data_IF_235383795182
#
_entry.id   IF_235383795182
#
_cell.length_a   1.000
_cell.length_b   1.000
_cell.length_c   1.000
_cell.angle_alpha   90.00
_cell.angle_beta   90.00
_cell.angle_gamma   90.00
#
_symmetry.space_group_name_H-M   'P 1'
#
loop_
_entity.id
_entity.type
_entity.pdbx_description
1 polymer ?
#
# COMPACT_ATOMS: atom_id res chain seq x y z
N UNK A 1 -29.24 -11.85 8.02
CA UNK A 1 -27.91 -12.02 8.29
C UNK A 1 -27.70 -11.05 9.79
N UNK A 2 -27.20 -11.75 10.97
CA UNK A 2 -26.14 -10.44 11.60
C UNK A 2 -24.87 -10.03 11.09
N UNK A 3 -24.52 -8.79 10.55
CA UNK A 3 -23.46 -8.08 10.43
C UNK A 3 -22.00 -8.07 11.69
N UNK A 4 -22.64 -8.74 12.70
CA UNK A 4 -21.53 -8.37 13.49
C UNK A 4 -20.64 -9.86 13.78
N UNK A 5 -21.26 -11.33 13.44
CA UNK A 5 -21.04 -12.73 13.29
C UNK A 5 -19.87 -12.60 12.23
N UNK A 6 -20.45 -11.59 10.92
CA UNK A 6 -19.22 -11.71 10.03
C UNK A 6 -17.53 -11.35 10.08
N UNK A 7 -17.80 -10.37 10.59
CA UNK A 7 -16.69 -9.60 10.83
C UNK A 7 -15.35 -10.32 11.73
N UNK A 8 -16.03 -11.19 12.86
CA UNK A 8 -15.32 -11.87 13.74
C UNK A 8 -14.70 -13.16 12.68
N UNK A 9 -15.66 -13.95 12.13
CA UNK A 9 -15.38 -14.81 10.77
C UNK A 9 -13.85 -14.28 9.76
N UNK A 10 -14.51 -13.08 9.43
CA UNK A 10 -13.37 -12.26 8.44
C UNK A 10 -12.12 -11.97 9.22
N UNK A 11 -11.66 -11.81 10.69
CA UNK A 11 -10.73 -11.42 11.36
C UNK A 11 -10.19 -12.85 11.33
N UNK A 12 -10.55 -14.11 11.80
CA UNK A 12 -9.64 -15.48 11.71
C UNK A 12 -9.40 -15.80 10.20
N UNK A 13 -9.71 -14.95 9.08
CA UNK A 13 -8.89 -15.27 7.67
C UNK A 13 -8.00 -14.65 7.22
N UNK A 14 -8.16 -13.32 7.83
CA UNK A 14 -6.92 -12.87 7.58
C UNK A 14 -5.58 -13.16 7.93
N UNK A 15 -5.05 -12.87 6.89
CA UNK A 15 -3.37 -13.59 6.76
C UNK A 15 -3.33 -14.72 6.37
N UNK A 16 -3.99 -15.35 6.52
CA UNK A 16 -3.78 -17.22 5.54
C UNK A 16 -4.40 -17.05 4.13
N UNK A 17 -3.38 -17.98 3.86
CA UNK A 17 -3.30 -18.58 2.46
C UNK A 17 -4.80 -19.14 1.74
N UNK A 18 -5.23 -18.29 0.76
CA UNK A 18 -6.88 -18.30 0.29
C UNK A 18 -6.19 -18.52 -1.46
N UNK A 19 -6.87 -19.58 -1.65
CA UNK A 19 -7.13 -19.78 -3.11
C UNK A 19 -8.51 -19.39 -3.70
N UNK A 20 -8.55 -18.34 -4.62
CA UNK A 20 -9.44 -17.87 -5.07
C UNK A 20 -9.99 -18.18 -6.80
N UNK A 21 -11.00 -18.81 -7.13
CA UNK A 21 -11.46 -19.78 -8.20
C UNK A 21 -12.49 -18.11 -8.65
N UNK A 22 -11.54 -17.60 -10.34
CA UNK A 22 -12.72 -16.60 -10.69
C UNK A 22 -13.25 -17.06 -11.96
N UNK A 23 -14.24 -16.60 -12.54
CA UNK A 23 -14.82 -16.46 -13.81
C UNK A 23 -13.59 -16.66 -14.83
N UNK A 24 -12.26 -15.86 -14.85
CA UNK A 24 -11.23 -15.51 -15.59
C UNK A 24 -10.08 -16.19 -15.53
N UNK A 25 -10.28 -17.17 -14.40
CA UNK A 25 -8.63 -17.94 -13.84
C UNK A 25 -8.52 -18.24 -12.26
N UNK A 26 -7.83 -18.63 -12.07
CA UNK A 26 -7.47 -19.42 -10.54
C UNK A 26 -6.46 -18.60 -9.80
N UNK A 27 -6.11 -17.93 -8.89
CA UNK A 27 -5.35 -17.39 -8.15
C UNK A 27 -5.27 -17.26 -6.65
N UNK A 28 -3.95 -17.68 -6.10
CA UNK A 28 -3.97 -18.06 -5.12
C UNK A 28 -2.92 -16.41 -4.05
N UNK A 29 -3.00 -16.43 -2.81
CA UNK A 29 -2.18 -15.66 -2.23
C UNK A 29 -3.09 -15.42 -0.56
N UNK A 30 -1.87 -14.35 -0.18
CA UNK A 30 -2.33 -14.31 1.12
C UNK A 30 -3.17 -13.36 1.60
N UNK A 31 -4.69 -13.46 2.19
CA UNK A 31 -5.82 -12.81 2.76
C UNK A 31 -5.08 -11.93 3.24
N UNK A 32 -5.08 -10.25 3.10
CA UNK A 32 -4.82 -9.05 3.57
C UNK A 32 -6.39 -8.44 4.28
N UNK A 33 -7.47 -8.02 3.26
CA UNK A 33 -8.59 -7.59 3.73
C UNK A 33 -9.56 -8.04 2.98
N UNK A 34 -10.86 -8.13 3.60
CA UNK A 34 -11.91 -8.18 2.77
C UNK A 34 -13.10 -6.95 3.51
N UNK A 35 -13.43 -6.09 1.87
CA UNK A 35 -14.34 -5.19 2.18
C UNK A 35 -15.79 -5.96 2.47
N UNK A 36 -16.27 -4.66 3.17
CA UNK A 36 -18.03 -5.02 3.08
C UNK A 36 -18.77 -4.94 1.64
N UNK A 37 -17.77 -4.41 0.11
CA UNK A 37 -18.30 -4.92 -0.49
C UNK A 37 -18.02 -5.98 -1.79
N UNK A 38 -17.42 -6.91 -0.65
CA UNK A 38 -17.24 -8.16 -1.11
C UNK A 38 -15.78 -7.87 -1.82
N UNK A 39 -14.93 -6.97 -1.91
CA UNK A 39 -13.68 -6.70 -2.46
C UNK A 39 -12.06 -7.25 -2.17
N UNK A 40 -11.90 -8.13 -2.45
CA UNK A 40 -10.58 -9.55 -1.70
C UNK A 40 -9.34 -8.70 -1.61
N UNK A 41 -8.75 -8.15 -0.99
CA UNK A 41 -7.47 -8.18 -1.42
C UNK A 41 -6.20 -8.99 -1.16
N UNK A 42 -5.32 -9.47 -1.80
CA UNK A 42 -4.54 -10.72 -1.47
C UNK A 42 -3.08 -10.01 -1.95
N UNK A 43 -1.99 -10.34 -0.91
CA UNK A 43 -0.66 -10.09 -0.70
C UNK A 43 0.06 -11.87 -1.91
N UNK A 44 1.33 -11.66 -2.56
CA UNK A 44 2.09 -12.63 -2.57
C UNK A 44 1.04 -13.59 -4.00
N UNK A 45 0.74 -12.84 -4.68
CA UNK A 45 -0.27 -13.37 -5.61
C UNK A 45 0.13 -14.38 -6.19
N UNK A 46 -0.19 -15.51 -6.48
CA UNK A 46 0.21 -16.30 -7.73
C UNK A 46 -0.83 -17.00 -8.97
N UNK A 47 -0.99 -16.19 -10.06
CA UNK A 47 -1.71 -17.33 -11.13
C UNK A 47 -1.39 -18.89 -11.62
N UNK A 48 -2.66 -19.67 -10.57
CA UNK A 48 -2.16 -21.30 -10.63
C UNK A 48 -1.56 -21.96 -11.74
N UNK A 49 -2.86 -20.90 -13.15
CA UNK A 49 -3.08 -21.91 -14.41
C UNK A 49 -1.20 -21.00 -15.28
N UNK A 50 -0.96 -19.94 -15.21
CA UNK A 50 0.12 -19.55 -15.43
C UNK A 50 1.34 -20.02 -14.92
N UNK A 51 1.44 -20.33 -13.69
CA UNK A 51 2.64 -19.80 -12.48
C UNK A 51 3.24 -18.48 -12.14
N UNK A 52 2.81 -17.67 -12.69
CA UNK A 52 2.77 -16.13 -12.55
C UNK A 52 3.11 -15.49 -11.34
N UNK A 53 3.68 -14.93 -10.78
CA UNK A 53 3.61 -14.30 -9.60
C UNK A 53 2.91 -12.66 -10.20
N UNK A 54 2.06 -12.30 -9.18
CA UNK A 54 1.63 -10.96 -9.43
C UNK A 54 2.31 -10.20 -8.20
N UNK A 55 3.12 -8.48 -8.35
CA UNK A 55 3.73 -8.05 -7.83
C UNK A 55 2.98 -7.18 -7.07
N UNK A 56 3.17 -7.07 -5.57
CA UNK A 56 2.41 -6.62 -4.76
C UNK A 56 1.04 -6.85 -4.35
N UNK A 57 0.63 -6.16 -3.78
CA UNK A 57 -0.99 -6.54 -3.66
C UNK A 57 -2.14 -6.23 -4.55
N UNK A 58 -2.84 -7.57 -4.68
CA UNK A 58 -3.86 -7.48 -6.06
C UNK A 58 -6.18 -7.52 -5.10
N UNK A 59 -6.32 -6.60 -5.95
CA UNK A 59 -7.61 -6.78 -5.25
C UNK A 59 -8.39 -8.01 -6.28
N UNK A 60 -9.54 -8.34 -5.75
CA UNK A 60 -10.43 -9.05 -6.52
C UNK A 60 -11.67 -8.78 -5.96
N UNK A 61 -12.67 -8.64 -7.34
CA UNK A 61 -14.05 -8.01 -7.37
C UNK A 61 -14.74 -9.30 -6.69
N UNK A 62 -15.57 -8.96 -5.75
CA UNK A 62 -16.63 -10.81 -5.34
C UNK A 62 -17.15 -10.73 -6.23
N UNK A 63 -18.12 -9.90 -7.01
CA UNK A 63 -18.89 -10.20 -8.38
C UNK A 63 -18.20 -11.37 -9.24
N UNK A 64 -16.90 -11.17 -9.42
CA UNK A 64 -15.66 -11.84 -10.65
C UNK A 64 -15.24 -13.50 -9.35
N UNK A 65 -15.66 -13.27 -8.10
CA UNK A 65 -15.11 -14.62 -7.18
C UNK A 65 -16.62 -15.69 -7.27
N UNK A 66 -15.34 -16.71 -7.74
CA UNK A 66 -16.69 -18.03 -7.76
C UNK A 66 -16.75 -19.03 -6.76
N UNK A 67 -15.53 -18.88 -5.80
CA UNK A 67 -15.04 -20.01 -4.90
C UNK A 67 -14.10 -19.18 -3.91
N UNK A 68 -13.58 -19.61 -2.86
CA UNK A 68 -12.89 -19.15 -1.88
C UNK A 68 -12.71 -20.43 -1.25
N UNK A 69 -11.17 -20.70 -1.03
CA UNK A 69 -10.48 -22.28 -0.69
C UNK A 69 -9.73 -21.75 0.31
N UNK A 70 -9.55 -21.35 1.68
CA UNK A 70 -8.29 -21.57 2.51
C UNK A 70 -7.46 -23.04 2.53
N UNK A 71 -6.67 -22.28 2.31
CA UNK A 71 -4.69 -23.52 2.21
C UNK A 71 -4.18 -23.50 3.18
N UNK A 72 -4.78 -24.35 4.53
CA UNK A 72 -3.96 -24.72 5.64
C UNK A 72 -2.60 -25.26 5.16
N UNK A 73 -1.57 -25.09 5.94
CA UNK A 73 -0.14 -25.55 6.44
C UNK A 73 -1.07 -26.81 6.84
N UNK A 74 -1.06 -27.66 6.22
CA UNK A 74 -0.98 -29.95 6.38
C UNK A 74 0.48 -29.67 7.09
N UNK A 75 0.57 -29.79 8.48
CA UNK A 75 1.28 -31.01 8.82
C UNK A 75 1.44 -32.18 8.93
N UNK A 76 2.31 -33.01 8.48
CA UNK A 76 2.22 -34.45 8.40
C UNK A 76 1.79 -35.11 8.82
N UNK A 77 0.34 -35.72 9.00
CA UNK A 77 -0.52 -36.89 10.03
C UNK A 77 -1.41 -36.79 9.33
N UNK A 78 -1.83 -38.82 8.89
CA UNK A 78 -2.79 -38.92 8.34
C UNK A 78 -3.96 -38.83 9.32
N UNK A 79 -5.05 -38.96 8.60
CA UNK A 79 -6.62 -39.31 8.67
C UNK A 79 -7.79 -38.35 9.07
N UNK A 80 -8.76 -38.36 8.54
CA UNK A 80 -9.75 -37.59 9.43
C UNK A 80 -10.49 -36.67 8.17
N UNK A 81 -11.47 -36.81 7.49
CA UNK A 81 -12.21 -36.15 6.37
C UNK A 81 -13.12 -34.97 7.30
N UNK A 82 -12.92 -33.99 6.92
CA UNK A 82 -14.69 -33.03 6.91
C UNK A 82 -13.81 -31.57 5.96
N UNK A 83 -14.44 -31.49 4.91
CA UNK A 83 -14.29 -30.76 3.82
C UNK A 83 -15.64 -29.77 3.97
N UNK A 84 -15.75 -28.41 4.74
CA UNK A 84 -16.63 -27.45 4.69
C UNK A 84 -16.92 -26.66 2.84
N UNK A 85 -17.32 -27.74 2.10
CA UNK A 85 -17.73 -26.25 1.34
C UNK A 85 -19.40 -26.03 1.58
N UNK A 86 -19.28 -24.44 1.48
CA UNK A 86 -20.45 -24.20 1.55
C UNK A 86 -20.73 -23.65 -0.13
N UNK A 87 -22.21 -24.48 -0.01
CA UNK A 87 -22.58 -24.53 -1.71
C UNK A 87 -23.54 -23.41 -1.58
N UNK A 88 -23.73 -21.99 -2.06
CA UNK A 88 -24.76 -21.33 -2.32
C UNK A 88 -25.40 -21.41 -3.69
N UNK A 89 -26.33 -22.13 -3.44
CA UNK A 89 -27.21 -22.47 -4.91
C UNK A 89 -28.03 -21.64 -5.38
N UNK A 90 -27.79 -21.22 -6.73
CA UNK A 90 -28.90 -20.44 -7.79
C UNK A 90 -30.16 -20.74 -7.58
N UNK A 91 -31.20 -20.25 -6.57
CA UNK A 91 -32.53 -20.14 -7.02
C UNK A 91 -33.31 -19.01 -8.15
N UNK A 92 -33.46 -19.74 -9.63
CA UNK A 92 -34.24 -18.98 -10.49
C UNK A 92 -35.51 -19.20 -10.57
N UNK A 93 -36.05 -17.98 -10.40
CA UNK A 93 -37.64 -18.42 -11.08
C UNK A 93 -38.29 -16.85 -11.06
N UNK A 94 -38.99 -16.81 -12.28
CA UNK A 94 -39.97 -16.18 -13.32
C UNK A 94 -39.48 -14.60 -13.57
N UNK A 95 -39.72 -14.62 -14.71
CA UNK A 95 -40.69 -13.43 -15.45
C UNK A 95 -41.32 -12.43 -15.29
N UNK A 96 -41.64 -11.29 -14.89
CA UNK A 96 -42.94 -10.95 -15.36
C UNK A 96 -42.22 -9.52 -16.37
N UNK A 97 -43.08 -9.08 -17.44
CA UNK A 97 -43.24 -8.44 -18.67
C UNK A 97 -43.88 -6.95 -18.00
N UNK A 98 -43.43 -5.77 -19.18
CA UNK A 98 -43.78 -4.34 -18.97
C UNK A 98 -43.88 -3.50 -17.59
N UNK A 99 -43.70 -1.77 -18.01
CA UNK A 99 -43.60 -1.49 -19.28
C UNK A 99 -42.69 0.18 -19.33
N UNK A 100 -42.36 0.79 -20.08
CA UNK A 100 -42.32 2.16 -20.66
C UNK A 100 -42.66 3.42 -19.77
N UNK A 101 -42.08 4.53 -20.09
CA UNK A 101 -42.73 5.72 -19.46
C UNK A 101 -41.62 6.00 -18.11
N UNK A 102 -40.97 7.44 -18.08
CA UNK A 102 -40.69 8.59 -18.70
C UNK A 102 -39.52 9.24 -18.41
N UNK A 103 -39.11 9.93 -19.34
CA UNK A 103 -38.47 10.99 -19.60
C UNK A 103 -38.20 12.14 -19.01
N UNK A 104 -37.35 12.43 -18.15
CA UNK A 104 -36.86 13.85 -17.66
C UNK A 104 -35.08 13.99 -17.90
N UNK A 105 -35.05 15.01 -18.51
CA UNK A 105 -33.89 15.46 -18.99
C UNK A 105 -33.29 16.53 -17.66
N UNK A 106 -32.14 16.30 -17.12
CA UNK A 106 -31.94 17.77 -16.40
C UNK A 106 -30.36 18.30 -16.66
N UNK A 107 -30.38 19.28 -17.75
CA UNK A 107 -28.80 19.62 -18.33
C UNK A 107 -28.16 20.33 -16.74
N UNK A 108 -27.13 20.06 -16.89
CA UNK A 108 -25.80 20.28 -15.92
C UNK A 108 -25.33 22.11 -16.86
N UNK A 109 -25.09 23.54 -15.88
CA UNK A 109 -24.62 24.72 -16.44
C UNK A 109 -23.06 24.33 -16.76
N UNK A 110 -22.49 25.66 -17.58
CA UNK A 110 -21.07 25.12 -18.50
C UNK A 110 -20.18 25.70 -17.42
N UNK A 111 -19.38 24.73 -17.81
CA UNK A 111 -17.90 24.73 -16.76
C UNK A 111 -17.40 25.72 -16.80
N UNK A 112 -16.76 26.41 -15.93
CA UNK A 112 -15.32 27.89 -15.80
C UNK A 112 -14.45 26.90 -16.33
N UNK A 113 -13.57 27.27 -17.32
CA UNK A 113 -12.29 26.84 -17.96
C UNK A 113 -11.28 27.66 -16.48
N UNK A 114 -10.31 26.83 -16.03
CA UNK A 114 -9.00 26.84 -15.48
C UNK A 114 -7.67 26.40 -16.15
N UNK A 115 -6.88 27.14 -16.30
CA UNK A 115 -5.59 27.21 -16.65
C UNK A 115 -4.44 26.27 -15.85
N UNK A 116 -4.90 24.81 -16.09
CA UNK A 116 -3.87 24.05 -15.13
C UNK A 116 -2.74 23.16 -16.07
N UNK A 117 -2.50 23.71 -17.25
CA UNK A 117 -1.68 22.61 -18.33
C UNK A 117 -0.31 23.09 -18.12
N UNK A 118 0.02 24.53 -17.59
CA UNK A 118 1.53 24.62 -17.45
C UNK A 118 2.68 24.72 -16.71
N UNK A 119 1.96 23.89 -15.62
CA UNK A 119 2.54 23.95 -14.35
C UNK A 119 3.68 21.98 -14.13
N UNK A 120 2.84 21.11 -15.17
CA UNK A 120 3.29 20.18 -15.19
C UNK A 120 4.42 19.85 -16.46
N UNK A 121 4.70 20.53 -17.14
CA UNK A 121 6.03 20.54 -18.34
C UNK A 121 7.41 20.81 -17.51
N UNK A 122 7.66 21.55 -17.08
CA UNK A 122 8.59 21.83 -16.03
C UNK A 122 9.42 20.80 -15.57
N UNK A 123 8.29 19.88 -15.29
CA UNK A 123 9.24 18.40 -14.30
C UNK A 123 10.01 17.69 -15.53
N UNK A 124 10.69 17.95 -16.29
CA UNK A 124 11.88 17.40 -17.54
C UNK A 124 13.05 16.55 -16.04
N UNK A 125 12.90 15.34 -15.45
CA UNK A 125 13.76 14.98 -15.18
C UNK A 125 15.52 14.58 -16.28
N UNK A 126 16.11 15.68 -16.08
CA UNK A 126 16.80 15.47 -17.04
C UNK A 126 18.53 14.91 -16.17
N UNK A 127 18.81 13.97 -16.42
CA UNK A 127 20.34 13.26 -15.73
C UNK A 127 21.61 14.32 -15.34
N UNK A 128 21.53 15.50 -16.00
CA UNK A 128 22.47 15.86 -16.90
C UNK A 128 23.16 17.00 -15.41
N UNK A 129 22.69 17.18 -14.37
CA UNK A 129 22.81 17.40 -12.98
C UNK A 129 22.61 16.83 -11.89
N UNK A 130 23.91 15.99 -11.46
CA UNK A 130 23.32 14.90 -10.18
C UNK A 130 23.41 16.43 -8.86
N UNK A 131 22.78 16.77 -9.19
CA UNK A 131 22.71 17.72 -7.10
C UNK A 131 23.32 16.34 -6.16
N UNK A 132 24.31 16.71 -5.52
CA UNK A 132 24.54 15.18 -4.65
C UNK A 132 23.53 15.38 -3.77
N UNK A 133 22.52 14.69 -3.32
CA UNK A 133 21.84 14.78 -2.64
C UNK A 133 22.24 14.09 -0.97
N UNK A 134 22.75 14.34 -0.58
CA UNK A 134 23.80 14.79 0.73
C UNK A 134 22.57 13.65 1.66
N UNK A 135 23.18 12.50 2.83
CA UNK A 135 22.27 11.99 3.66
C UNK A 135 23.02 12.06 5.05
N UNK A 136 21.96 12.01 5.76
CA UNK A 136 22.11 12.16 7.12
C UNK A 136 21.67 10.89 8.11
N UNK A 137 22.44 10.22 8.97
CA UNK A 137 22.66 8.86 9.66
C UNK A 137 21.98 9.85 11.22
N UNK A 138 21.14 9.72 11.78
CA UNK A 138 20.67 10.04 13.12
C UNK A 138 20.11 9.09 13.81
N UNK A 139 21.15 8.60 14.89
CA UNK A 139 21.72 7.40 15.69
C UNK A 139 21.29 7.87 16.75
N UNK A 140 21.52 9.07 17.50
CA UNK A 140 21.93 9.57 18.67
C UNK A 140 21.30 10.87 18.32
N UNK A 141 21.15 11.59 19.81
CA UNK A 141 20.03 12.68 20.13
C UNK A 141 20.74 14.12 20.24
N UNK A 142 22.19 13.41 20.66
CA UNK A 142 23.67 14.47 20.42
C UNK A 142 23.69 15.02 19.36
N UNK A 143 24.36 16.67 18.74
CA UNK A 143 24.92 17.18 17.88
C UNK A 143 23.83 16.89 16.45
N UNK A 144 23.08 16.23 16.19
CA UNK A 144 22.60 15.98 14.64
C UNK A 144 21.53 16.02 14.59
N UNK A 145 20.34 15.18 15.71
CA UNK A 145 18.84 15.37 15.85
C UNK A 145 18.47 16.41 16.14
N UNK A 146 18.69 17.67 17.03
CA UNK A 146 18.16 18.96 16.74
C UNK A 146 18.63 19.59 15.31
N UNK A 147 19.53 19.76 14.85
CA UNK A 147 20.00 20.86 13.39
C UNK A 147 19.13 19.60 12.75
N UNK A 148 18.94 18.31 12.33
CA UNK A 148 17.79 18.04 11.47
C UNK A 148 16.65 17.95 11.66
N UNK A 149 15.86 18.33 12.91
CA UNK A 149 14.35 19.02 13.25
C UNK A 149 14.15 20.46 12.95
N UNK A 150 15.09 21.06 13.58
CA UNK A 150 15.42 22.74 12.83
C UNK A 150 14.66 22.75 11.65
N UNK A 151 16.26 21.61 10.59
CA UNK A 151 15.40 21.78 9.24
C UNK A 151 14.39 21.11 8.74
N UNK A 152 13.89 20.25 9.01
CA UNK A 152 12.74 19.54 8.93
C UNK A 152 11.56 20.43 8.98
N UNK A 153 11.22 20.80 10.02
CA UNK A 153 9.94 21.78 10.70
C UNK A 153 9.86 22.78 9.39
N UNK A 154 11.14 23.14 8.95
CA UNK A 154 11.04 24.78 8.09
C UNK A 154 10.39 23.73 6.59
N UNK A 155 10.17 22.79 6.32
CA UNK A 155 9.95 22.43 5.13
C UNK A 155 8.01 22.06 5.28
N UNK A 156 7.38 23.02 3.93
CA UNK A 156 6.30 22.19 3.72
C UNK A 156 5.75 21.39 3.08
N UNK A 157 6.95 20.69 2.35
CA UNK A 157 6.59 19.41 2.08
C UNK A 157 8.03 18.49 1.75
N UNK A 158 7.83 17.66 2.42
CA UNK A 158 8.46 16.14 2.82
C UNK A 158 8.18 15.13 2.12
N UNK A 159 9.30 14.27 1.68
CA UNK A 159 8.81 13.21 1.61
C UNK A 159 9.11 12.23 3.18
N UNK A 160 8.23 10.71 3.30
CA UNK A 160 8.67 10.04 4.64
C UNK A 160 8.72 8.36 3.60
N UNK A 161 9.15 7.87 4.35
CA UNK A 161 9.91 6.05 3.72
C UNK A 161 10.05 6.13 5.03
N UNK A 162 9.57 4.13 5.42
CA UNK A 162 9.72 3.67 6.46
C UNK A 162 10.08 2.06 6.18
N UNK A 163 10.94 1.63 6.92
CA UNK A 163 11.67 0.13 6.78
C UNK A 163 11.85 -0.46 7.94
N UNK A 164 11.34 -1.73 7.92
CA UNK A 164 11.37 -3.01 9.72
C UNK A 164 10.96 -4.13 9.23
N UNK A 165 10.53 -5.16 9.93
CA UNK A 165 10.37 -6.05 9.87
C UNK A 165 8.68 -6.11 9.89
N UNK A 166 8.04 -5.99 8.75
CA UNK A 166 6.66 -6.33 8.66
C UNK A 166 5.91 -5.11 8.98
N UNK A 167 6.67 -3.99 8.72
CA UNK A 167 6.27 -2.56 9.35
C UNK A 167 4.21 -2.87 9.22
N UNK A 168 3.60 -2.55 10.55
CA UNK A 168 2.29 -2.41 10.75
C UNK A 168 2.05 -1.96 12.27
N UNK A 169 1.28 -2.70 13.07
CA UNK A 169 0.55 -2.50 14.40
C UNK A 169 1.43 -3.74 15.04
N UNK A 170 1.72 -5.06 14.61
CA UNK A 170 2.46 -5.91 15.13
C UNK A 170 3.93 -6.21 14.60
N UNK A 171 5.08 -5.82 13.85
CA UNK A 171 5.68 -5.11 13.16
C UNK A 171 6.70 -4.77 14.27
N UNK A 172 7.88 -4.22 13.47
CA UNK A 172 9.40 -3.52 14.49
C UNK A 172 9.73 -2.28 13.21
N UNK A 173 9.71 -1.04 13.30
CA UNK A 173 9.72 0.03 12.82
C UNK A 173 11.25 0.18 12.59
N UNK A 174 11.97 0.30 11.97
CA UNK A 174 13.63 -0.12 12.56
C UNK A 174 14.18 1.07 12.33
N UNK A 175 14.01 2.05 10.84
CA UNK A 175 14.05 3.08 9.80
C UNK A 175 12.81 4.08 9.35
N UNK A 176 13.25 5.30 9.68
CA UNK A 176 11.85 6.31 9.42
C UNK A 176 13.37 7.44 8.52
N UNK A 177 12.71 7.39 7.04
CA UNK A 177 13.79 8.48 6.17
C UNK A 177 12.70 9.47 5.71
N UNK A 178 12.87 10.84 6.08
CA UNK A 178 12.87 12.04 5.69
C UNK A 178 13.63 12.73 4.67
N UNK A 179 12.87 13.02 3.77
CA UNK A 179 13.75 13.70 2.46
C UNK A 179 13.08 15.01 2.20
N UNK A 180 13.94 15.90 1.85
CA UNK A 180 13.45 16.99 1.93
C UNK A 180 14.13 17.48 0.27
N UNK A 181 13.72 19.15 -0.30
CA UNK A 181 14.67 19.14 -1.65
C UNK A 181 16.03 18.66 -1.31
N UNK A 182 16.78 18.68 -0.61
CA UNK A 182 18.54 19.26 -0.74
C UNK A 182 18.90 17.54 0.24
N UNK A 183 18.06 17.14 0.93
CA UNK A 183 19.06 16.19 2.28
C UNK A 183 17.73 15.13 2.23
N UNK A 184 18.66 14.07 2.50
CA UNK A 184 17.78 12.89 3.17
C UNK A 184 17.75 12.55 4.61
N UNK A 185 17.15 12.35 5.67
CA UNK A 185 17.95 12.34 6.72
C UNK A 185 16.90 10.29 7.13
N UNK A 186 18.06 9.87 7.65
CA UNK A 186 17.50 8.37 8.00
C UNK A 186 17.55 8.48 9.53
N UNK A 187 16.84 8.00 10.24
CA UNK A 187 16.32 7.83 11.97
C UNK A 187 16.43 6.44 11.86
N UNK A 188 17.48 6.36 12.83
CA UNK A 188 17.48 4.94 13.79
C UNK A 188 16.30 4.64 14.60
N UNK A 189 15.12 4.23 14.24
CA UNK A 189 14.20 4.19 15.03
C UNK A 189 14.51 2.88 16.27
N UNK A 190 15.35 2.08 15.79
CA UNK A 190 15.50 1.00 16.51
C UNK A 190 16.18 1.46 17.54
N UNK A 191 16.95 2.06 17.16
CA UNK A 191 18.05 2.60 18.80
C UNK A 191 17.54 3.73 19.09
N UNK A 192 17.20 4.31 18.77
CA UNK A 192 16.31 5.77 19.23
C UNK A 192 15.28 5.69 20.12
N UNK A 193 14.89 4.46 19.51
CA UNK A 193 13.19 4.09 20.48
C UNK A 193 12.08 5.15 19.77
N UNK A 194 11.06 5.02 21.26
CA UNK A 194 9.90 6.24 20.85
C UNK A 194 11.04 7.66 21.27
N UNK A 195 11.58 7.77 21.80
CA UNK A 195 12.73 9.10 22.02
C UNK A 195 12.44 10.03 20.82
N UNK A 196 12.63 9.43 19.41
CA UNK A 196 12.54 10.08 18.30
C UNK A 196 11.68 10.91 18.21
N UNK A 197 10.10 9.89 18.08
CA UNK A 197 8.55 10.73 18.45
C UNK A 197 8.82 11.80 19.08
N UNK A 198 8.49 11.52 19.79
CA UNK A 198 8.36 12.56 21.58
C UNK A 198 9.49 13.87 21.53
N UNK A 199 10.43 13.10 20.86
CA UNK A 199 11.85 14.79 20.74
C UNK A 199 11.21 15.58 19.27
N UNK A 200 10.22 14.86 18.67
CA UNK A 200 9.53 16.22 17.70
C UNK A 200 9.18 15.49 16.27
N UNK A 201 9.46 14.42 15.69
CA UNK A 201 9.10 13.75 14.69
C UNK A 201 7.28 13.52 14.60
N UNK A 202 6.91 13.19 15.88
CA UNK A 202 5.65 13.43 15.93
C UNK A 202 4.96 14.78 15.32
N UNK A 203 5.63 15.84 16.15
CA UNK A 203 5.04 17.39 15.48
C UNK A 203 4.98 16.87 14.14
N UNK A 204 5.72 17.02 13.63
CA UNK A 204 6.04 16.64 12.07
C UNK A 204 4.73 16.04 11.08
N UNK A 205 4.95 14.59 11.45
CA UNK A 205 4.29 13.44 10.79
C UNK A 205 2.47 14.14 11.57
N UNK A 206 2.52 14.83 11.85
CA UNK A 206 0.94 15.36 12.43
C UNK A 206 0.53 16.26 12.05
N UNK A 207 1.64 17.50 11.77
CA UNK A 207 1.07 18.89 11.52
C UNK A 207 0.39 18.96 10.18
N UNK A 208 -0.70 19.73 10.17
CA UNK A 208 -1.04 19.60 9.03
C UNK A 208 -0.82 20.21 8.36
N UNK A 209 0.04 21.30 8.27
CA UNK A 209 0.77 22.34 7.26
C UNK A 209 1.75 21.90 6.79
N UNK A 210 2.64 20.69 7.14
CA UNK A 210 3.53 19.98 6.14
C UNK A 210 2.90 18.91 5.56
N UNK A 211 2.83 19.26 4.50
CA UNK A 211 2.92 17.87 3.52
C UNK A 211 3.34 16.16 3.34
N UNK A 212 3.40 15.29 3.37
CA UNK A 212 4.01 14.06 3.53
C UNK A 212 3.77 13.47 2.14
N UNK A 213 4.96 13.19 1.37
CA UNK A 213 4.70 12.46 0.26
C UNK A 213 4.87 11.36 0.64
N UNK A 214 4.18 10.10 0.56
CA UNK A 214 4.34 8.91 0.75
C UNK A 214 3.81 7.70 -0.46
N UNK A 215 4.83 6.84 -0.52
CA UNK A 215 4.15 5.60 -1.35
C UNK A 215 3.59 4.39 -0.80
N UNK A 216 1.90 4.67 -0.78
CA UNK A 216 1.57 3.50 -0.18
C UNK A 216 1.05 3.45 1.25
N UNK A 217 0.80 4.33 2.22
CA UNK A 217 1.25 5.02 3.59
C UNK A 217 0.47 4.42 4.37
N UNK A 218 -0.43 3.16 3.70
CA UNK A 218 -1.38 2.40 5.02
C UNK A 218 -0.89 1.32 6.15
N UNK A 219 0.30 1.04 5.84
CA UNK A 219 1.17 0.67 6.52
C UNK A 219 1.80 0.98 7.66
N UNK A 220 2.53 2.47 7.15
CA UNK A 220 2.88 3.05 7.97
C UNK A 220 2.43 3.22 9.17
N UNK A 221 0.82 3.92 8.45
CA UNK A 221 -0.05 5.16 9.34
C UNK A 221 -0.51 3.81 9.89
N UNK A 222 -0.78 2.46 10.19
CA UNK A 222 -1.13 1.63 11.27
C UNK A 222 0.13 1.54 11.98
N UNK A 223 1.16 1.44 11.89
CA UNK A 223 2.43 0.99 12.13
C UNK A 223 2.59 2.30 13.75
N UNK A 224 2.79 3.56 12.82
CA UNK A 224 2.63 4.79 13.47
C UNK A 224 1.13 5.33 14.19
N UNK A 225 0.25 4.99 14.35
CA UNK A 225 -1.27 4.72 15.11
C UNK A 225 -1.22 3.96 16.46
N UNK A 226 -0.80 2.42 16.26
CA UNK A 226 -0.88 1.53 17.14
C UNK A 226 0.52 1.59 18.11
N UNK A 227 1.28 1.62 17.45
CA UNK A 227 2.72 1.61 18.39
C UNK A 227 3.45 2.76 19.11
N UNK A 228 2.76 3.84 17.97
CA UNK A 228 3.41 4.65 19.04
C UNK A 228 2.38 6.12 19.12
N UNK A 229 1.28 6.22 19.23
CA UNK A 229 -0.07 6.62 19.41
C UNK A 229 -0.23 8.03 18.29
N UNK A 230 0.63 7.96 16.92
CA UNK A 230 0.87 9.08 15.80
C UNK A 230 -0.37 9.15 15.10
N UNK A 231 -0.97 10.11 14.47
CA UNK A 231 -1.76 9.86 13.85
C UNK A 231 -1.14 11.03 12.43
N UNK A 232 -0.89 10.30 11.68
CA UNK A 232 -0.28 10.96 10.21
C UNK A 232 -0.96 11.62 9.27
N UNK A 233 -0.82 12.55 9.46
CA UNK A 233 -1.90 13.79 8.59
C UNK A 233 -1.15 14.75 7.18
N UNK A 234 -2.25 14.97 6.90
CA UNK A 234 -2.12 15.99 5.03
C UNK A 234 -0.80 15.19 4.59
N UNK A 235 -1.19 13.56 4.24
CA UNK A 235 -0.49 13.02 3.13
C UNK A 235 -0.97 13.02 1.72
N UNK A 236 0.32 13.20 0.70
CA UNK A 236 0.16 12.83 -0.69
C UNK A 236 0.32 11.49 -0.73
N UNK A 237 -0.38 10.38 -1.23
CA UNK A 237 0.05 9.06 -1.29
C UNK A 237 0.15 9.58 -2.81
N UNK A 238 1.27 8.88 -3.44
CA UNK A 238 1.54 8.22 -4.66
C UNK A 238 1.23 7.41 -5.56
N UNK A 239 0.44 6.52 -5.01
CA UNK A 239 0.56 5.14 -5.25
C UNK A 239 -1.25 5.53 -5.63
N UNK A 240 -2.20 6.31 -4.37
CA UNK A 240 -3.43 7.03 -5.00
C UNK A 240 -3.70 7.42 -6.11
N UNK A 241 -2.11 8.76 -6.12
CA UNK A 241 -2.60 9.26 -7.08
C UNK A 241 -1.93 8.72 -8.77
N UNK A 242 -0.96 7.70 -8.65
CA UNK A 242 -1.10 6.77 -9.93
C UNK A 242 -2.28 6.23 -10.46
N UNK A 243 -3.08 5.46 -9.37
CA UNK A 243 -4.62 4.89 -9.55
C UNK A 243 -5.34 6.05 -9.93
N UNK A 244 -5.41 7.65 -10.05
CA UNK A 244 -6.32 8.49 -9.99
C UNK A 244 -6.24 8.97 -11.10
N UNK A 245 -4.59 9.19 -11.81
CA UNK A 245 -4.29 9.39 -12.77
C UNK A 245 -4.86 8.72 -14.15
N UNK A 246 -4.68 7.43 -14.04
CA UNK A 246 -4.82 5.93 -14.83
C UNK A 246 -6.80 6.49 -14.53
N UNK A 247 -7.28 6.66 -13.60
CA UNK A 247 -9.26 6.67 -13.90
C UNK A 247 -9.13 7.57 -14.95
N UNK A 248 -8.59 9.09 -15.03
CA UNK A 248 -8.56 9.89 -15.66
C UNK A 248 -8.55 9.79 -17.17
N UNK A 249 -7.66 8.94 -17.30
CA UNK A 249 -7.03 8.89 -18.33
C UNK A 249 -7.80 7.66 -19.32
N UNK A 250 -8.34 6.67 -18.69
CA UNK A 250 -9.44 6.01 -18.94
C UNK A 250 -10.71 6.27 -19.01
N UNK A 251 -11.10 6.98 -18.71
CA UNK A 251 -12.36 7.72 -18.64
C UNK A 251 -13.43 6.82 -17.36
N UNK A 252 -12.69 6.81 -16.12
CA UNK A 252 -13.04 6.63 -14.75
C UNK A 252 -12.90 4.89 -14.83
N UNK A 253 -12.22 3.92 -15.62
CA UNK A 253 -11.46 2.78 -14.61
C UNK A 253 -11.00 2.55 -13.51
N UNK A 254 -11.00 1.70 -13.22
CA UNK A 254 -9.80 1.68 -11.88
C UNK A 254 -8.78 0.35 -12.50
N UNK A 255 -7.37 0.62 -12.27
CA UNK A 255 -6.60 -0.66 -12.78
C UNK A 255 -6.89 -1.89 -11.94
N UNK A 256 -6.42 -2.96 -12.78
CA UNK A 256 -6.06 -4.32 -12.24
C UNK A 256 -5.53 -4.74 -11.23
N UNK A 257 -4.50 -3.41 -11.14
CA UNK A 257 -3.16 -3.77 -10.48
C UNK A 257 -2.63 -2.70 -10.12
N UNK A 258 -2.36 -2.47 -8.79
CA UNK A 258 -1.56 -0.93 -7.92
C UNK A 258 -0.09 -1.12 -8.12
N UNK A 259 0.23 0.50 -9.01
CA UNK A 259 1.68 0.17 -9.09
C UNK A 259 2.29 0.33 -7.45
N UNK A 260 3.65 -0.39 -7.99
CA UNK A 260 4.60 -0.30 -6.64
C UNK A 260 5.74 0.68 -6.65
N UNK A 261 6.34 1.55 -5.90
CA UNK A 261 7.37 2.73 -6.33
C UNK A 261 7.78 2.27 -7.14
N UNK A 262 8.74 1.11 -7.77
CA UNK A 262 9.52 0.81 -9.01
C UNK A 262 9.08 1.21 -10.09
N UNK A 263 7.60 1.01 -10.41
CA UNK A 263 6.39 0.40 -11.51
C UNK A 263 6.41 2.32 -11.81
N UNK A 264 5.94 3.25 -10.54
CA UNK A 264 5.74 4.01 -10.58
C UNK A 264 6.96 5.06 -11.26
N UNK A 265 7.69 5.02 -10.56
CA UNK A 265 9.31 6.11 -10.96
C UNK A 265 9.58 5.53 -12.08
N UNK A 266 9.69 4.29 -12.54
CA UNK A 266 9.58 3.70 -14.12
C UNK A 266 8.48 4.55 -15.27
N UNK A 267 7.50 4.60 -14.87
CA UNK A 267 6.51 5.06 -15.67
C UNK A 267 6.35 6.85 -15.64
N UNK A 268 6.64 7.40 -14.50
CA UNK A 268 6.30 8.86 -14.23
C UNK A 268 7.48 9.77 -14.42
N UNK A 269 9.07 9.21 -14.29
CA UNK A 269 10.25 9.50 -14.04
C UNK A 269 11.24 9.04 -14.97
N UNK A 270 10.56 8.00 -15.87
CA UNK A 270 11.51 7.44 -16.56
C UNK A 270 13.04 6.66 -16.59
N UNK A 271 12.91 6.30 -14.98
CA UNK A 271 14.11 5.94 -13.98
C UNK A 271 14.33 4.91 -15.00
N UNK A 272 15.95 4.44 -15.19
CA UNK A 272 16.17 3.09 -15.99
C UNK A 272 15.87 1.82 -14.53
N UNK A 273 15.47 0.96 -15.03
CA UNK A 273 15.24 -0.47 -14.05
C UNK A 273 16.60 -0.58 -13.48
N UNK A 274 17.95 -0.46 -13.65
CA UNK A 274 19.13 -1.03 -13.29
C UNK A 274 19.49 -0.01 -12.11
N UNK A 275 18.77 1.26 -11.76
CA UNK A 275 18.90 1.91 -11.09
C UNK A 275 17.88 1.58 -9.74
N UNK A 276 17.17 0.63 -9.69
CA UNK A 276 15.75 0.20 -9.10
C UNK A 276 15.55 -1.06 -8.65
N UNK A 277 16.90 -2.19 -9.10
CA UNK A 277 16.96 -3.59 -8.72
C UNK A 277 17.08 -3.99 -7.43
N UNK A 278 17.65 -2.68 -6.54
CA UNK A 278 17.57 -2.60 -5.09
C UNK A 278 16.11 -2.59 -4.37
N UNK A 279 15.15 -1.89 -4.99
CA UNK A 279 13.49 -2.12 -4.42
C UNK A 279 13.67 -3.68 -4.47
N UNK A 280 13.45 -4.18 -5.61
CA UNK A 280 12.91 -6.16 -5.59
C UNK A 280 13.65 -6.88 -5.01
N UNK A 281 14.79 -6.63 -4.61
CA UNK A 281 15.69 -6.98 -3.92
C UNK A 281 15.19 -7.35 -2.16
N UNK A 282 15.26 -6.06 -1.67
CA UNK A 282 14.41 -6.01 -0.65
C UNK A 282 13.27 -6.24 -0.48
N UNK A 283 11.96 -6.49 -1.25
CA UNK A 283 11.03 -6.57 -1.46
C UNK A 283 10.99 -8.61 -1.47
N UNK A 284 12.19 -9.02 -1.63
CA UNK A 284 12.34 -10.42 -1.56
C UNK A 284 12.64 -10.75 -0.39
N UNK A 285 13.67 -9.87 0.49
CA UNK A 285 14.19 -10.02 1.58
C UNK A 285 13.27 -10.05 2.69
N UNK A 286 12.30 -9.07 3.10
CA UNK A 286 11.15 -8.50 3.66
C UNK A 286 10.55 -10.04 3.99
N UNK A 287 10.25 -11.11 3.09
CA UNK A 287 9.29 -12.16 2.44
C UNK A 287 9.90 -13.43 2.97
N UNK A 288 10.99 -13.47 3.84
CA UNK A 288 11.48 -14.55 4.72
C UNK A 288 11.42 -14.00 5.88
N UNK A 289 11.01 -15.71 6.37
CA UNK A 289 10.54 -15.42 7.83
C UNK A 289 11.80 -15.19 9.22
N UNK A 290 11.78 -14.56 10.22
CA UNK A 290 12.19 -13.48 11.23
C UNK A 290 13.35 -14.69 11.75
N UNK A 291 14.00 -15.66 11.76
CA UNK A 291 14.77 -17.14 11.94
C UNK A 291 16.20 -16.62 11.36
N UNK A 292 16.31 -15.86 10.46
CA UNK A 292 17.54 -15.98 9.37
C UNK A 292 17.88 -14.46 9.89
N UNK A 293 17.51 -13.57 10.37
CA UNK A 293 17.94 -12.03 10.73
C UNK A 293 18.31 -11.43 11.85
N UNK A 294 19.30 -12.21 12.56
CA UNK A 294 19.94 -11.40 13.33
C UNK A 294 20.70 -10.38 12.85
N UNK A 295 21.57 -10.03 12.39
CA UNK A 295 22.35 -9.72 10.83
C UNK A 295 22.90 -8.73 10.04
N UNK A 296 21.53 -9.30 9.23
CA UNK A 296 21.26 -8.45 7.92
C UNK A 296 20.75 -6.42 7.58
N UNK A 297 21.28 -5.93 9.08
CA UNK A 297 20.81 -4.39 9.31
C UNK A 297 22.12 -3.68 9.71
N UNK A 298 22.98 -4.67 10.07
CA UNK A 298 23.92 -3.83 10.46
C UNK A 298 25.25 -4.44 9.65
N UNK A 299 24.89 -4.45 8.60
CA UNK A 299 26.34 -4.88 7.85
C UNK A 299 26.24 -4.50 6.23
#
# INVERSE_FOLDING_TARGET
>A
MDPSSDYHFLNQILWRRVKLTLVCGIFEGVLQHVDPNKIVVLKKVKNVETGRSVPGVKMFFGHEIVNVELLDEVEQGAVGEKAFSVSLNTERTRMHKMKDEDLNICEPPPASEAPTTSLLNDLKYSPSEEEEVTYTVIDQFQQKFGAAMLHIKKQSVLSVAAEGANVCRHGKLCWLQVATNSRVYLFDIFLLGNRAFNNGLQMVLEDKRILKVIHDCRWLSDCLSHQYGILLNNVFDTQVADVLQFSMETGGFLPNCISTLQESLIRHLKVAPKYLSFLEERQKLIQKPPTCYPFAWYS
#
